data_IF_766098184426
#
_entry.id   IF_766098184426
#
_cell.length_a   1.000
_cell.length_b   1.000
_cell.length_c   1.000
_cell.angle_alpha   90.00
_cell.angle_beta   90.00
_cell.angle_gamma   90.00
#
_symmetry.space_group_name_H-M   'P 1'
#
loop_
_entity.id
_entity.type
_entity.pdbx_description
1 polymer ?
#
# COMPACT_ATOMS: atom_id res chain seq x y z
N UNK A 1 14.51 -32.00 -1.43
CA UNK A 1 14.14 -30.79 -2.42
C UNK A 1 12.77 -30.51 -1.76
N UNK A 2 12.98 -29.30 -0.80
CA UNK A 2 12.11 -28.30 -0.06
C UNK A 2 11.65 -27.88 -1.30
N UNK A 3 10.30 -27.37 -1.86
CA UNK A 3 9.61 -26.70 -2.91
C UNK A 3 9.51 -25.19 -1.55
N UNK A 4 10.60 -24.31 -1.96
CA UNK A 4 10.05 -22.58 -1.23
C UNK A 4 8.80 -22.14 -1.49
N UNK A 5 7.38 -22.84 -1.02
CA UNK A 5 6.46 -21.92 -1.00
C UNK A 5 6.53 -20.56 -1.00
N UNK A 6 6.61 -19.70 -2.13
CA UNK A 6 6.32 -18.04 -2.07
C UNK A 6 4.85 -18.15 -1.99
N UNK A 7 4.10 -17.41 -1.24
CA UNK A 7 2.86 -16.80 -0.46
C UNK A 7 3.43 -15.49 0.14
N UNK A 8 2.59 -14.71 -0.55
CA UNK A 8 2.37 -13.49 0.06
C UNK A 8 2.13 -13.56 1.85
N UNK A 9 2.94 -12.65 2.23
CA UNK A 9 3.37 -12.58 4.02
C UNK A 9 2.14 -11.57 4.03
N UNK A 10 1.87 -10.88 3.39
CA UNK A 10 0.91 -9.92 4.20
C UNK A 10 0.33 -9.45 2.90
N UNK A 11 -1.39 -9.18 3.33
CA UNK A 11 -2.20 -8.62 2.03
C UNK A 11 -3.06 -7.63 2.51
N UNK A 12 -3.17 -6.71 2.01
CA UNK A 12 -4.53 -5.47 2.14
C UNK A 12 -5.31 -5.06 1.30
N UNK A 13 -6.75 -4.52 1.47
CA UNK A 13 -7.75 -4.76 0.80
C UNK A 13 -7.47 -2.68 0.00
N UNK A 14 -7.51 -2.81 -1.35
CA UNK A 14 -7.50 -1.25 -1.65
C UNK A 14 -9.27 -1.67 -2.18
N UNK A 15 -9.10 -0.53 -2.39
CA UNK A 15 -11.02 0.31 -2.75
C UNK A 15 -11.25 0.39 -4.07
N UNK A 16 -10.07 1.03 -4.88
CA UNK A 16 -9.36 0.81 -6.33
C UNK A 16 -8.14 0.34 -6.30
N UNK A 17 -8.24 0.44 -8.16
CA UNK A 17 -7.17 -0.25 -8.27
C UNK A 17 -5.54 0.74 -7.86
N UNK A 18 -4.72 0.27 -8.01
CA UNK A 18 -3.52 1.00 -7.75
C UNK A 18 -2.89 1.27 -8.41
N UNK A 19 -2.09 2.77 -8.92
CA UNK A 19 -1.50 3.21 -10.04
C UNK A 19 -0.12 3.17 -9.53
N UNK A 20 0.52 3.25 -8.42
CA UNK A 20 1.73 2.88 -7.51
C UNK A 20 1.81 2.94 -6.27
N UNK A 21 2.77 2.42 -6.15
CA UNK A 21 3.51 1.79 -4.72
C UNK A 21 4.78 2.19 -4.61
N UNK A 22 4.82 2.63 -3.10
CA UNK A 22 6.81 3.33 -2.61
C UNK A 22 6.56 2.47 -1.38
N UNK A 23 7.94 1.89 -0.87
CA UNK A 23 8.34 1.22 0.25
C UNK A 23 8.95 2.67 0.87
N UNK A 24 8.60 2.67 2.21
CA UNK A 24 9.30 3.77 3.12
C UNK A 24 10.89 3.76 3.09
N UNK A 25 11.87 4.41 2.66
CA UNK A 25 12.93 3.76 3.17
C UNK A 25 13.63 3.65 4.21
N UNK A 26 12.84 4.50 5.08
CA UNK A 26 13.55 4.76 6.05
C UNK A 26 12.77 3.48 7.14
N UNK A 27 11.59 3.47 7.43
CA UNK A 27 10.29 3.00 8.34
C UNK A 27 10.31 1.30 6.85
N UNK A 28 10.98 0.61 7.09
CA UNK A 28 10.34 -0.38 6.65
C UNK A 28 9.21 -1.13 6.22
N UNK A 29 8.29 -1.09 7.23
CA UNK A 29 6.93 -1.43 7.18
C UNK A 29 5.85 -0.44 7.07
N UNK A 30 6.21 0.89 6.32
CA UNK A 30 5.17 2.12 5.81
C UNK A 30 5.71 1.73 4.18
N UNK A 31 4.04 1.82 3.60
CA UNK A 31 4.03 2.10 2.09
C UNK A 31 3.33 3.02 1.66
N UNK A 32 3.81 3.61 0.94
CA UNK A 32 2.37 4.80 0.26
C UNK A 32 2.03 4.04 -0.96
N UNK A 33 0.89 4.36 -1.02
CA UNK A 33 -0.17 3.67 -2.52
C UNK A 33 -0.52 4.65 -3.09
N UNK A 34 -1.00 4.94 -3.94
CA UNK A 34 -1.65 5.62 -4.85
C UNK A 34 -2.98 4.91 -5.92
N UNK A 35 -4.16 5.47 -5.80
CA UNK A 35 -5.08 4.56 -6.68
C UNK A 35 -5.85 5.64 -7.57
N UNK A 36 -6.40 4.97 -8.75
CA UNK A 36 -7.16 5.81 -9.86
C UNK A 36 -8.41 6.64 -9.34
N UNK A 37 -8.65 6.52 -8.07
CA UNK A 37 -9.95 6.85 -7.50
C UNK A 37 -9.13 8.62 -6.94
N UNK A 38 -8.04 9.05 -7.03
CA UNK A 38 -7.61 9.88 -6.96
C UNK A 38 -7.39 10.09 -5.04
N UNK A 39 -6.94 8.99 -4.27
CA UNK A 39 -6.47 8.69 -3.15
C UNK A 39 -5.07 8.20 -2.82
N UNK A 40 -3.96 8.54 -2.42
CA UNK A 40 -2.87 8.09 -1.60
C UNK A 40 -3.17 7.38 -0.40
N UNK A 41 -2.95 6.37 -0.06
CA UNK A 41 -3.31 5.76 1.29
C UNK A 41 -1.67 5.58 1.89
N UNK A 42 -1.46 5.86 3.18
CA UNK A 42 -0.56 5.09 3.93
C UNK A 42 -0.60 4.13 4.83
N UNK A 43 0.47 2.71 4.35
CA UNK A 43 -0.09 1.32 5.06
C UNK A 43 1.34 1.32 6.44
N UNK A 44 0.74 1.02 6.94
CA UNK A 44 1.67 -0.13 8.30
C UNK A 44 1.26 -1.49 7.75
N UNK A 45 2.40 -1.53 7.26
CA UNK A 45 2.37 -3.25 6.82
C UNK A 45 3.09 -4.49 8.20
N UNK A 46 3.24 -4.03 8.93
CA UNK A 46 3.37 -5.00 10.33
C UNK A 46 2.31 -5.11 10.96
N UNK A 47 1.34 -4.36 10.72
CA UNK A 47 -0.10 -4.84 11.62
C UNK A 47 -1.56 -4.37 9.68
N UNK A 48 -0.96 -4.38 9.04
CA UNK A 48 -1.40 -4.17 7.48
C UNK A 48 -2.85 -3.75 7.76
N UNK A 49 -2.48 -2.24 8.21
CA UNK A 49 -3.28 -1.47 8.47
C UNK A 49 -2.99 -0.26 7.58
N UNK A 50 -4.18 0.63 7.55
CA UNK A 50 -4.26 1.78 6.96
C UNK A 50 -3.95 2.56 7.88
N UNK A 51 -2.87 3.40 7.88
CA UNK A 51 -2.57 4.94 8.84
C UNK A 51 -3.28 5.72 8.27
N UNK A 52 -3.41 6.60 7.19
CA UNK A 52 -3.50 7.56 6.39
C UNK A 52 -4.17 7.41 4.98
N UNK A 53 -5.09 7.74 4.63
CA UNK A 53 -5.87 8.39 3.31
C UNK A 53 -5.41 9.71 2.98
N UNK A 54 -5.15 9.94 1.67
CA UNK A 54 -5.18 11.33 1.08
C UNK A 54 -6.05 11.42 -0.09
N UNK A 55 -6.96 12.52 -0.43
CA UNK A 55 -7.63 12.66 -1.63
C UNK A 55 -6.74 13.77 -2.25
N UNK A 56 -6.46 13.28 -3.33
CA UNK A 56 -5.64 14.24 -4.36
C UNK A 56 -6.85 14.77 -4.89
N UNK A 57 -7.22 15.78 -4.89
CA UNK A 57 -7.86 16.46 -5.62
C UNK A 57 -7.25 17.65 -6.52
N UNK A 58 -7.61 17.19 -7.76
CA UNK A 58 -7.31 17.82 -8.99
C UNK A 58 -8.48 18.92 -9.12
N UNK A 59 -8.02 20.23 -8.76
CA UNK A 59 -9.15 21.06 -8.95
C UNK A 59 -8.70 21.78 -10.34
N UNK A 60 -9.62 21.29 -11.43
CA UNK A 60 -9.74 21.94 -12.64
C UNK A 60 -9.76 23.64 -12.40
#
# INVERSE_FOLDING_TARGET
NSVELHYPTKEVACTAKLSCISWNPYLRNYLASSDYDGFVTIWDMATAQKVRTFQVKFFF
#
